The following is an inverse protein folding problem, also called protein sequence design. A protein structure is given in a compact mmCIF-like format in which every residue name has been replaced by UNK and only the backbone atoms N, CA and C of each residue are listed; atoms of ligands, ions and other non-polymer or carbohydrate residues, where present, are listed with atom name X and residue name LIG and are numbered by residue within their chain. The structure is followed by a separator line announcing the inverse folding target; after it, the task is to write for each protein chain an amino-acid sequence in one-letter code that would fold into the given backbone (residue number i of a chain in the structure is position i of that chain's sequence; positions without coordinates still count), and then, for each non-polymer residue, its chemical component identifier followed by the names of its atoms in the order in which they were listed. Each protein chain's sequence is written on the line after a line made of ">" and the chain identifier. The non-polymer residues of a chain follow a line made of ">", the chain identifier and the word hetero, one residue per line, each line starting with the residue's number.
data_IF_397618082792
#
_entry.id   IF_397618082792
#
_cell.length_a   1.000
_cell.length_b   1.000
_cell.length_c   1.000
_cell.angle_alpha   90.00
_cell.angle_beta   90.00
_cell.angle_gamma   90.00
#
_symmetry.space_group_name_H-M   'P 1'
#
loop_
_entity.id
_entity.type
_entity.pdbx_description
1 polymer ?
#
# COMPACT_ATOMS: atom_id res chain seq x y z
N UNK A 1 14.71 -8.51 4.71
CA UNK A 1 15.33 -7.33 5.60
C UNK A 1 16.22 -6.68 4.33
N UNK A 2 15.61 -6.57 3.21
CA UNK A 2 16.16 -5.84 1.68
C UNK A 2 15.60 -4.60 1.25
N UNK A 3 15.09 -4.09 2.26
CA UNK A 3 13.83 -2.95 1.54
C UNK A 3 14.55 -1.69 2.16
N UNK A 4 14.56 -0.46 1.35
CA UNK A 4 15.13 0.83 1.80
C UNK A 4 14.37 1.55 0.99
N UNK A 5 14.03 2.54 2.73
CA UNK A 5 13.45 3.85 2.40
C UNK A 5 14.28 4.66 1.42
N UNK A 6 13.37 5.28 0.32
CA UNK A 6 13.57 6.25 -0.85
C UNK A 6 13.19 7.41 -0.83
N UNK A 7 12.05 7.94 -0.26
CA UNK A 7 11.50 8.79 -0.07
C UNK A 7 9.96 8.83 0.52
N UNK A 8 10.05 9.53 1.99
CA UNK A 8 8.82 10.04 2.47
C UNK A 8 8.38 10.53 2.84
N UNK A 9 6.92 11.12 2.70
CA UNK A 9 6.46 12.47 3.43
C UNK A 9 4.91 12.46 4.67
N UNK A 10 5.82 12.34 5.36
CA UNK A 10 4.64 12.57 7.13
C UNK A 10 3.77 11.11 7.27
N UNK A 11 3.21 11.33 6.13
CA UNK A 11 2.13 9.81 6.50
C UNK A 11 1.87 8.98 4.86
N UNK A 12 3.33 9.00 4.64
CA UNK A 12 3.69 8.19 3.16
C UNK A 12 4.78 8.20 2.82
N UNK A 13 5.37 6.57 2.00
CA UNK A 13 6.51 6.42 2.05
C UNK A 13 6.76 5.71 0.61
N UNK A 14 8.13 5.71 -0.05
CA UNK A 14 8.29 5.24 -1.27
C UNK A 14 9.49 4.18 -0.89
N UNK A 15 9.52 2.76 -0.95
CA UNK A 15 11.04 1.83 -0.46
C UNK A 15 11.46 1.17 -1.24
N UNK A 16 12.59 0.60 -1.79
CA UNK A 16 12.92 -0.49 -2.84
C UNK A 16 13.35 -1.41 -2.19
N UNK A 17 12.42 -2.65 -2.07
CA UNK A 17 12.68 -4.02 -2.00
C UNK A 17 13.00 -5.26 -2.92
N UNK A 18 14.59 -5.55 -2.75
CA UNK A 18 14.94 -5.94 -3.78
C UNK A 18 15.30 -7.83 -3.73
N UNK A 19 14.35 -8.22 -2.70
CA UNK A 19 13.76 -9.51 -2.54
C UNK A 19 12.79 -10.00 -2.86
N UNK A 20 11.52 -9.33 -2.63
CA UNK A 20 10.35 -9.40 -3.35
C UNK A 20 10.02 -8.61 -4.67
N UNK A 21 10.05 -8.66 -5.72
CA UNK A 21 10.33 -8.45 -6.90
C UNK A 21 8.89 -8.82 -7.42
N UNK A 22 7.36 -7.75 -7.58
CA UNK A 22 6.25 -8.39 -7.96
C UNK A 22 6.48 -7.89 -9.51
N UNK A 23 6.30 -9.24 -10.56
CA UNK A 23 5.46 -8.93 -11.92
C UNK A 23 4.23 -8.37 -12.26
N UNK A 24 4.53 -7.05 -12.41
CA UNK A 24 2.84 -6.58 -12.09
C UNK A 24 2.75 -5.33 -11.32
N UNK A 25 1.28 -5.25 -10.99
CA UNK A 25 1.11 -4.15 -10.07
C UNK A 25 -0.30 -4.65 -9.14
N UNK A 26 0.03 -4.69 -7.77
CA UNK A 26 -0.66 -4.90 -6.58
C UNK A 26 -0.80 -3.95 -6.17
N UNK A 27 -2.12 -3.34 -5.95
CA UNK A 27 -2.03 -1.89 -5.20
C UNK A 27 -3.30 -2.41 -3.93
N UNK A 28 -3.23 -1.71 -2.86
CA UNK A 28 -5.18 -1.65 -2.17
C UNK A 28 -4.71 -0.03 -2.04
N UNK A 29 -6.34 0.83 -1.69
CA UNK A 29 -6.19 1.48 -1.89
C UNK A 29 -7.55 2.11 -1.29
N UNK A 30 -7.35 2.39 0.50
CA UNK A 30 -8.96 3.08 0.77
C UNK A 30 -8.60 4.43 0.88
N UNK A 31 -9.54 5.17 0.57
CA UNK A 31 -9.56 6.71 0.30
C UNK A 31 -10.93 7.28 0.51
N UNK A 32 -10.75 7.32 2.12
CA UNK A 32 -12.31 8.22 2.28
C UNK A 32 -13.29 7.12 2.35
N UNK A 33 -14.15 7.09 1.50
CA UNK A 33 -15.35 6.07 1.40
C UNK A 33 -15.25 5.08 0.30
N UNK A 34 -13.74 5.03 -0.73
CA UNK A 34 -13.49 4.15 -1.81
C UNK A 34 -12.61 3.31 -1.11
N UNK A 35 -12.49 2.00 -1.50
CA UNK A 35 -11.57 0.98 -1.46
C UNK A 35 -11.40 0.23 -3.11
N UNK A 36 -10.45 0.69 -3.46
CA UNK A 36 -10.01 0.06 -4.65
C UNK A 36 -8.42 -1.07 -4.60
N UNK A 37 -8.66 -2.37 -4.98
CA UNK A 37 -7.69 -3.08 -4.77
C UNK A 37 -7.66 -3.70 -6.38
N UNK A 38 -6.01 -3.72 -6.82
CA UNK A 38 -5.85 -4.35 -8.04
C UNK A 38 -4.68 -5.87 -7.95
N UNK A 39 -5.38 -6.27 -9.17
CA UNK A 39 -4.26 -8.19 -8.41
C UNK A 39 -3.73 -8.54 -10.21
N UNK A 40 -3.22 -7.25 -10.37
CA UNK A 40 -2.05 -7.69 -11.56
C UNK A 40 -0.75 -8.58 -11.51
N UNK A 41 -0.35 -8.57 -10.29
CA UNK A 41 0.72 -9.83 -10.52
C UNK A 41 0.36 -10.57 -10.87
N UNK A 42 1.36 -11.54 -11.41
CA UNK A 42 1.47 -13.04 -11.88
C UNK A 42 1.03 -13.71 -10.74
N UNK A 43 1.08 -13.63 -9.50
CA UNK A 43 1.37 -14.37 -8.03
C UNK A 43 0.44 -14.22 -7.67
N UNK A 44 -0.95 -13.11 -7.55
CA UNK A 44 -2.03 -13.27 -7.24
C UNK A 44 -3.30 -13.62 -7.97
N UNK A 45 -4.72 -13.65 -7.00
CA UNK A 45 -5.72 -14.25 -7.66
C UNK A 45 -6.22 -13.35 -7.90
N UNK A 46 -7.55 -13.61 -9.16
CA UNK A 46 -8.54 -12.62 -9.52
C UNK A 46 -9.23 -12.28 -8.12
N UNK A 47 -9.83 -10.87 -8.44
CA UNK A 47 -10.58 -10.42 -7.70
C UNK A 47 -11.89 -10.34 -7.83
N UNK A 48 -12.26 -11.52 -8.76
CA UNK A 48 -13.27 -11.77 -9.01
C UNK A 48 -13.95 -10.89 -9.82
N UNK A 49 -15.42 -11.27 -10.71
CA UNK A 49 -16.33 -10.35 -11.38
C UNK A 49 -17.88 -10.22 -11.19
N UNK A 50 -18.15 -9.09 -11.68
CA UNK A 50 -19.41 -8.99 -10.84
C UNK A 50 -19.58 -7.78 -9.80
N UNK A 51 -20.49 -8.22 -8.84
CA UNK A 51 -20.79 -7.71 -7.56
C UNK A 51 -20.46 -8.49 -6.23
N UNK A 52 -18.99 -8.20 -5.61
CA UNK A 52 -18.23 -9.10 -4.83
C UNK A 52 -18.85 -8.44 -3.51
N UNK A 53 -19.88 -8.96 -3.03
CA UNK A 53 -21.00 -8.71 -1.54
C UNK A 53 -19.73 -8.97 -0.20
N UNK A 54 -18.88 -7.73 0.41
CA UNK A 54 -18.35 -7.51 1.40
C UNK A 54 -19.10 -6.97 2.32
N UNK A 55 -19.09 -7.37 3.84
CA UNK A 55 -19.83 -7.37 4.68
C UNK A 55 -19.90 -6.02 5.55
N UNK A 56 -18.76 -5.12 5.26
CA UNK A 56 -18.92 -3.83 5.32
C UNK A 56 -18.75 -2.81 4.57
N UNK A 57 -19.03 -2.93 3.00
CA UNK A 57 -19.24 -2.46 2.17
C UNK A 57 -20.56 -2.37 1.55
N UNK A 58 -21.25 -0.72 0.99
CA UNK A 58 -22.67 -0.59 0.76
C UNK A 58 -22.48 -1.33 -0.37
N UNK A 59 -21.44 -1.17 -1.66
CA UNK A 59 -21.64 -2.16 -2.96
C UNK A 59 -19.69 -2.34 -3.09
N UNK A 60 -19.61 -3.43 -4.01
CA UNK A 60 -18.39 -3.57 -4.57
C UNK A 60 -18.39 -4.50 -5.41
N UNK A 61 -17.71 -3.54 -6.59
CA UNK A 61 -17.67 -4.14 -8.36
C UNK A 61 -16.51 -4.59 -8.21
N UNK A 62 -16.57 -5.62 -8.94
CA UNK A 62 -15.23 -6.23 -9.35
C UNK A 62 -14.83 -6.55 -10.99
N UNK A 63 -13.89 -5.92 -11.01
CA UNK A 63 -13.55 -5.98 -12.73
C UNK A 63 -12.15 -7.49 -12.87
N UNK A 64 -12.27 -8.82 -12.34
CA UNK A 64 -11.18 -10.04 -12.18
C UNK A 64 -10.04 -9.62 -12.00
N UNK A 65 -9.49 -8.48 -12.79
CA UNK A 65 -8.14 -7.73 -12.36
C UNK A 65 -8.06 -6.39 -11.40
N UNK A 66 -9.13 -6.10 -10.96
CA UNK A 66 -9.69 -4.88 -9.99
C UNK A 66 -10.80 -4.77 -9.37
N UNK A 67 -11.00 -3.91 -8.18
CA UNK A 67 -12.28 -4.17 -7.39
C UNK A 67 -12.46 -2.32 -6.69
N UNK A 68 -13.89 -2.14 -7.05
CA UNK A 68 -13.79 -1.07 -6.06
C UNK A 68 -14.92 -0.83 -5.88
N UNK A 69 -14.51 -0.74 -4.59
CA UNK A 69 -16.12 -0.89 -3.28
C UNK A 69 -16.07 0.72 -2.74
N UNK A 70 -17.29 0.93 -2.45
CA UNK A 70 -17.72 2.21 -1.72
C UNK A 70 -18.21 1.45 -0.07
N UNK A 71 -17.59 1.86 0.77
CA UNK A 71 -17.90 1.88 2.37
C UNK A 71 -18.16 3.12 3.01
N UNK A 72 -18.60 3.24 4.28
CA UNK A 72 -18.37 4.43 5.57
C UNK A 72 -17.10 4.54 5.43
N UNK A 73 -16.75 6.14 5.36
CA UNK A 73 -15.10 6.72 5.53
C UNK A 73 -14.71 6.19 7.19
N UNK A 74 -14.07 5.39 7.58
CA UNK A 74 -13.09 5.25 8.82
C UNK A 74 -11.72 5.66 8.48
N UNK A 75 -10.93 6.03 7.83
CA UNK A 75 -9.65 6.60 7.19
C UNK A 75 -9.96 7.60 6.37
N UNK A 76 -9.13 8.60 6.56
CA UNK A 76 -8.38 9.38 5.39
C UNK A 76 -7.83 8.71 4.01
N UNK A 77 -6.91 7.87 4.78
CA UNK A 77 -5.93 7.14 3.30
C UNK A 77 -5.15 5.68 4.29
N UNK A 78 -5.67 4.80 3.66
CA UNK A 78 -4.94 3.50 4.17
C UNK A 78 -4.56 2.99 2.38
N UNK A 79 -3.47 3.24 1.90
CA UNK A 79 -2.83 2.51 0.87
C UNK A 79 -1.76 1.82 0.39
N UNK A 80 -1.45 0.97 0.00
CA UNK A 80 -0.35 0.09 0.00
C UNK A 80 -0.23 -0.10 -2.05
N UNK A 81 0.81 -0.32 -3.03
CA UNK A 81 1.25 -0.60 -3.88
C UNK A 81 2.79 -1.35 -3.85
N UNK A 82 2.82 -2.35 -4.95
CA UNK A 82 3.78 -3.05 -5.12
C UNK A 82 3.85 -2.92 -6.41
N UNK A 83 5.07 -1.99 -7.14
CA UNK A 83 5.31 -2.51 -8.77
C UNK A 83 6.66 -2.69 -8.40
N UNK A 84 7.23 -4.12 -8.98
CA UNK A 84 8.79 -4.34 -9.50
C UNK A 84 9.34 -4.74 -8.13
N UNK A 85 10.29 -3.44 -7.89
CA UNK A 85 10.95 -3.38 -6.86
C UNK A 85 10.43 -2.53 -5.78
N UNK A 86 9.19 -1.50 -6.26
CA UNK A 86 8.93 -0.33 -5.70
C UNK A 86 8.21 -0.47 -4.95
N UNK A 87 7.75 -0.34 -3.77
CA UNK A 87 6.78 -0.42 -2.44
C UNK A 87 6.56 0.54 -2.35
N UNK A 88 5.00 1.23 -1.91
CA UNK A 88 4.47 2.71 -1.36
C UNK A 88 3.46 1.90 -0.52
N UNK A 89 3.31 3.09 0.67
CA UNK A 89 2.61 2.70 1.50
C UNK A 89 1.87 4.37 2.07
N UNK A 90 0.68 4.90 2.10
CA UNK A 90 0.34 5.56 2.74
C UNK A 90 -0.96 5.23 3.77
N UNK A 91 -0.80 5.83 4.97
CA UNK A 91 -1.76 5.72 5.76
C UNK A 91 -2.35 6.99 7.07
N UNK A 92 -3.61 7.61 6.91
CA UNK A 92 -3.95 8.60 7.60
C UNK A 92 -5.50 8.42 8.35
N UNK A 93 -5.35 8.75 9.87
CA UNK A 93 -4.18 8.61 10.89
C UNK A 93 -3.33 7.12 10.58
N UNK A 94 -2.29 7.44 11.97
CA UNK A 94 -1.18 6.10 11.42
C UNK A 94 -2.05 5.21 11.51
N UNK A 95 -1.35 3.72 10.94
CA UNK A 95 -1.65 2.63 11.05
C UNK A 95 -0.39 1.61 10.87
N UNK A 96 -0.41 0.77 11.87
CA UNK A 96 0.92 -0.26 12.13
C UNK A 96 0.75 -1.02 10.81
N UNK A 97 0.03 -0.99 10.20
CA UNK A 97 -0.41 -2.46 9.06
C UNK A 97 0.34 -1.66 7.80
N UNK A 98 0.53 -0.22 7.54
CA UNK A 98 0.95 0.62 6.87
C UNK A 98 2.04 1.70 6.55
N UNK A 99 1.35 2.34 7.45
CA UNK A 99 2.27 3.83 8.28
C UNK A 99 2.50 3.67 9.76
N UNK A 100 3.38 3.32 10.06
CA UNK A 100 3.07 3.38 11.79
C UNK A 100 3.38 4.72 12.63
N UNK A 101 4.22 5.65 11.53
CA UNK A 101 4.44 6.83 12.56
C UNK A 101 4.66 7.74 11.91
N UNK A 102 5.04 8.77 11.81
CA UNK A 102 5.46 9.74 10.83
C UNK A 102 7.02 9.67 10.04
N UNK A 103 7.20 9.88 8.88
CA UNK A 103 8.76 9.31 8.31
C UNK A 103 8.94 10.74 7.38
N UNK A 104 10.20 11.13 7.15
CA UNK A 104 10.32 12.05 6.12
C UNK A 104 11.67 11.75 5.44
N UNK A 105 11.91 11.31 4.26
CA UNK A 105 13.02 10.86 3.52
C UNK A 105 13.13 11.51 2.25
N UNK A 106 14.58 11.66 1.50
CA UNK A 106 14.57 11.64 0.17
C UNK A 106 15.33 11.70 -0.46
N UNK A 107 15.75 10.64 -1.14
CA UNK A 107 16.99 10.22 -2.23
C UNK A 107 17.70 9.25 -1.46
N UNK A 108 16.99 8.74 -0.41
CA UNK A 108 17.56 7.68 0.54
C UNK A 108 18.58 8.17 1.95
N UNK A 109 18.65 9.40 1.65
CA UNK A 109 18.79 10.19 3.02
C UNK A 109 17.34 10.53 4.24
N UNK A 110 17.22 9.48 5.11
CA UNK A 110 16.02 10.02 5.80
C UNK A 110 16.98 11.08 7.02
N UNK A 111 15.72 12.07 6.82
CA UNK A 111 14.99 13.14 7.83
C UNK A 111 14.92 12.97 9.14
N UNK A 112 13.98 11.80 9.13
CA UNK A 112 12.87 11.72 10.57
C UNK A 112 12.26 10.11 10.46
N UNK A 113 11.70 9.69 11.90
CA UNK A 113 12.18 10.02 13.33
C UNK A 113 13.81 9.91 13.22
N UNK A 114 14.61 8.87 12.10
CA UNK A 114 16.05 9.23 12.74
C UNK A 114 16.73 9.26 11.42
N UNK A 115 18.01 10.28 11.77
CA UNK A 115 18.86 10.56 10.47
C UNK A 115 19.46 9.20 9.86
N UNK A 116 19.34 9.20 8.57
CA UNK A 116 20.64 7.65 8.05
C UNK A 116 20.33 7.79 6.44
N UNK A 117 21.37 6.84 6.39
CA UNK A 117 21.31 6.66 4.63
C UNK A 117 20.57 5.20 4.46
N UNK A 118 20.57 5.06 3.44
CA UNK A 118 19.17 3.14 2.96
C UNK A 118 19.06 2.89 4.70
N UNK A 119 18.22 3.87 4.89
CA UNK A 119 17.40 3.08 6.66
C UNK A 119 16.23 1.93 5.86
N UNK A 120 16.04 1.01 6.44
CA UNK A 120 15.06 0.18 6.26
C UNK A 120 13.64 0.72 6.90
N UNK A 121 12.95 0.22 5.39
CA UNK A 121 11.54 0.67 5.21
C UNK A 121 10.58 0.17 6.71
N UNK A 122 9.53 0.52 7.14
CA UNK A 122 8.59 0.11 7.88
C UNK A 122 7.94 -0.92 7.66
N UNK A 123 8.18 -2.66 7.96
CA UNK A 123 6.94 -3.53 8.08
C UNK A 123 5.69 -3.01 7.04
N UNK A 124 5.33 -3.67 6.14
CA UNK A 124 4.19 -3.42 5.33
C UNK A 124 3.88 -4.70 5.25
N UNK A 125 2.61 -5.24 5.63
CA UNK A 125 2.00 -6.33 6.15
C UNK A 125 0.64 -6.50 4.75
N UNK A 126 0.30 -5.72 4.16
CA UNK A 126 -0.79 -5.45 3.32
C UNK A 126 -0.40 -6.31 1.92
N UNK A 127 0.65 -5.90 1.79
CA UNK A 127 1.09 -6.16 0.40
C UNK A 127 1.39 -7.43 -0.04
N UNK A 128 1.15 -8.64 0.52
CA UNK A 128 1.69 -9.61 0.83
C UNK A 128 0.34 -10.92 0.47
N UNK A 129 -0.31 -10.73 0.06
CA UNK A 129 -1.85 -11.47 -1.20
C UNK A 129 -1.54 -11.42 -2.42
#
# INVERSE_FOLDING_TARGET
>A
MSNYLCNACICCYSSIDTKDIKIGIVNKTDFLCLVNDCCLAVDTESLGVGMVTAPDEICKVGLAVCTLGLKKPTTCIAAAQHCLCIKEAASFPFDKDYVPSFTCAYCFLSCAPEFGCAVQAPATNNMSR
#
